data_IF_240596301965
#
_entry.id   IF_240596301965
#
_cell.length_a   1.000
_cell.length_b   1.000
_cell.length_c   1.000
_cell.angle_alpha   90.00
_cell.angle_beta   90.00
_cell.angle_gamma   90.00
#
_symmetry.space_group_name_H-M   'P 1'
#
loop_
_entity.id
_entity.type
_entity.pdbx_description
1 polymer ?
#
# COMPACT_ATOMS: atom_id res chain seq x y z
N UNK A 1 -9.94 -22.76 25.02
CA UNK A 1 -11.32 -22.05 24.64
C UNK A 1 -11.82 -21.70 23.66
N UNK A 2 -12.88 -21.69 23.17
CA UNK A 2 -13.02 -21.33 21.65
C UNK A 2 -13.89 -20.02 21.68
N UNK A 3 -13.95 -19.11 20.93
CA UNK A 3 -14.83 -18.24 21.05
C UNK A 3 -14.94 -17.33 19.52
N UNK A 4 -16.03 -18.48 18.57
CA UNK A 4 -16.30 -18.13 17.32
C UNK A 4 -17.12 -16.77 17.13
N UNK A 5 -16.55 -15.22 17.02
CA UNK A 5 -17.50 -14.30 16.62
C UNK A 5 -17.42 -14.02 15.10
N UNK A 6 -19.57 -13.73 15.10
CA UNK A 6 -19.96 -14.00 14.06
C UNK A 6 -19.94 -12.55 13.11
N UNK A 7 -19.90 -12.47 11.86
CA UNK A 7 -20.02 -11.82 10.61
C UNK A 7 -21.35 -10.75 11.27
N UNK A 8 -21.09 -9.33 11.52
CA UNK A 8 -22.19 -8.38 11.76
C UNK A 8 -22.19 -8.11 10.62
N UNK A 9 -23.56 -7.80 9.54
CA UNK A 9 -24.00 -7.67 8.52
C UNK A 9 -24.64 -6.13 8.99
N UNK A 10 -24.16 -5.20 8.27
CA UNK A 10 -24.79 -4.02 8.53
C UNK A 10 -25.38 -3.19 6.95
N UNK A 11 -26.78 -3.09 6.64
CA UNK A 11 -27.39 -3.21 5.57
C UNK A 11 -27.30 -1.78 5.04
N UNK A 12 -27.18 -2.17 3.56
CA UNK A 12 -27.62 -0.78 2.45
C UNK A 12 -28.60 0.26 2.81
N UNK A 13 -28.11 1.45 1.93
CA UNK A 13 -28.71 2.08 1.88
C UNK A 13 -28.32 3.16 0.23
N UNK A 14 -29.24 3.06 -1.14
CA UNK A 14 -29.17 3.19 -2.29
C UNK A 14 -28.45 4.96 -2.64
N UNK A 15 -27.92 5.29 -3.34
CA UNK A 15 -27.83 5.94 -3.72
C UNK A 15 -27.79 5.72 -5.94
N UNK A 16 -29.04 5.61 -6.70
CA UNK A 16 -29.55 5.80 -7.73
C UNK A 16 -28.34 6.19 -9.19
N UNK A 17 -28.27 5.14 -9.48
CA UNK A 17 -27.71 4.85 -11.35
C UNK A 17 -28.56 5.75 -12.09
N UNK A 18 -28.39 6.29 -13.11
CA UNK A 18 -28.93 6.50 -14.15
C UNK A 18 -27.96 7.92 -15.05
N UNK A 19 -27.75 7.87 -16.36
CA UNK A 19 -28.30 7.42 -17.39
C UNK A 19 -27.02 7.10 -18.90
N UNK A 20 -27.19 6.52 -19.59
CA UNK A 20 -28.19 6.29 -20.79
C UNK A 20 -27.67 5.20 -21.68
N UNK A 21 -28.14 4.17 -22.23
CA UNK A 21 -28.51 2.92 -23.46
C UNK A 21 -28.65 3.92 -24.72
N UNK A 22 -27.80 4.27 -25.66
CA UNK A 22 -28.43 4.39 -27.16
C UNK A 22 -27.41 3.40 -28.25
N UNK A 23 -28.11 3.03 -29.01
CA UNK A 23 -27.21 1.80 -29.91
C UNK A 23 -27.49 0.57 -30.25
N UNK A 24 -28.80 1.08 -31.18
CA UNK A 24 -29.82 -0.16 -31.55
C UNK A 24 -28.74 -0.93 -32.70
N UNK A 25 -29.41 -2.16 -33.07
CA UNK A 25 -29.71 -2.75 -34.21
C UNK A 25 -28.67 -3.99 -34.54
N UNK A 26 -28.34 -5.05 -35.01
CA UNK A 26 -29.30 -6.16 -35.41
C UNK A 26 -28.94 -7.43 -36.02
N UNK A 27 -30.31 -8.30 -35.68
CA UNK A 27 -29.83 -9.73 -36.23
C UNK A 27 -30.65 -10.77 -35.83
N UNK A 28 -31.76 -11.24 -36.50
CA UNK A 28 -32.69 -12.67 -36.41
C UNK A 28 -32.40 -13.62 -37.34
N UNK A 29 -32.48 -14.20 -36.27
CA UNK A 29 -33.20 -16.08 -36.65
C UNK A 29 -31.69 -16.66 -35.74
N UNK A 30 -32.31 -18.43 -35.71
CA UNK A 30 -33.48 -18.56 -35.75
C UNK A 30 -33.30 -20.23 -34.81
N UNK A 31 -34.28 -20.47 -34.05
CA UNK A 31 -34.71 -22.17 -33.43
C UNK A 31 -33.48 -23.09 -33.36
N UNK A 32 -34.22 -24.09 -32.47
CA UNK A 32 -33.35 -25.33 -31.92
C UNK A 32 -33.21 -25.36 -30.33
N UNK A 33 -33.49 -26.11 -29.81
CA UNK A 33 -34.29 -27.38 -29.14
C UNK A 33 -33.34 -28.13 -28.52
N UNK A 34 -34.23 -28.29 -27.08
CA UNK A 34 -33.46 -29.40 -26.44
C UNK A 34 -32.81 -29.44 -24.78
N UNK A 35 -33.60 -30.23 -24.19
CA UNK A 35 -33.29 -30.83 -22.91
C UNK A 35 -32.09 -29.98 -21.55
N UNK A 36 -32.65 -29.96 -20.64
CA UNK A 36 -31.99 -30.14 -19.25
C UNK A 36 -31.14 -31.28 -19.17
N UNK A 37 -30.59 -31.20 -18.32
CA UNK A 37 -29.98 -31.02 -17.01
C UNK A 37 -28.66 -30.43 -16.58
N UNK A 38 -28.59 -29.88 -15.02
CA UNK A 38 -27.49 -29.85 -14.11
C UNK A 38 -26.71 -28.87 -13.99
N UNK A 39 -26.67 -28.19 -12.58
CA UNK A 39 -26.22 -27.55 -11.86
C UNK A 39 -25.47 -26.23 -12.37
N UNK A 40 -26.87 -25.46 -12.01
CA UNK A 40 -26.55 -23.76 -11.00
C UNK A 40 -25.14 -23.76 -10.38
N UNK A 41 -23.89 -24.23 -10.15
CA UNK A 41 -22.65 -23.27 -9.89
C UNK A 41 -23.17 -21.94 -10.12
N UNK A 42 -23.12 -21.92 -8.02
CA UNK A 42 -23.57 -20.12 -8.19
C UNK A 42 -21.94 -19.56 -8.62
N UNK A 43 -21.70 -18.94 -9.40
CA UNK A 43 -20.83 -18.39 -10.19
C UNK A 43 -21.18 -16.88 -9.19
N UNK A 44 -20.06 -16.96 -8.43
CA UNK A 44 -19.92 -15.74 -7.88
C UNK A 44 -19.24 -14.59 -8.20
N UNK A 45 -19.79 -13.81 -8.99
CA UNK A 45 -19.66 -12.21 -9.51
C UNK A 45 -18.56 -11.63 -8.76
N UNK A 46 -18.03 -11.63 -8.64
CA UNK A 46 -16.68 -10.62 -8.00
C UNK A 46 -16.96 -9.45 -8.75
N UNK A 47 -18.14 -8.78 -8.36
CA UNK A 47 -17.81 -7.43 -9.10
C UNK A 47 -17.79 -5.79 -8.77
N UNK A 48 -16.20 -6.63 -7.84
CA UNK A 48 -15.56 -5.32 -7.65
C UNK A 48 -14.37 -5.09 -8.11
N UNK A 49 -13.78 -3.69 -8.75
CA UNK A 49 -12.45 -4.20 -9.20
C UNK A 49 -11.52 -4.70 -8.32
N UNK A 50 -11.15 -5.49 -9.02
CA UNK A 50 -9.72 -6.46 -8.21
C UNK A 50 -8.86 -5.30 -7.57
N UNK A 51 -8.88 -5.47 -6.55
CA UNK A 51 -8.11 -4.65 -5.72
C UNK A 51 -6.31 -5.57 -6.10
N UNK A 52 -6.06 -4.65 -7.20
CA UNK A 52 -4.41 -5.17 -7.77
C UNK A 52 -3.23 -4.79 -6.68
N UNK A 53 -3.83 -4.01 -5.68
CA UNK A 53 -2.60 -3.65 -4.55
C UNK A 53 -2.10 -5.03 -3.65
N UNK A 54 -1.08 -4.88 -3.58
CA UNK A 54 -0.54 -6.16 -2.43
C UNK A 54 -0.36 -5.72 -0.98
N UNK A 55 -1.41 -6.67 -0.56
CA UNK A 55 -1.38 -6.52 0.71
C UNK A 55 -0.39 -7.25 1.90
N UNK A 56 0.30 -6.50 2.54
CA UNK A 56 1.60 -6.23 3.49
C UNK A 56 1.71 -6.29 4.35
N UNK A 57 0.34 -6.01 4.79
CA UNK A 57 -0.43 -6.91 6.63
C UNK A 57 -0.62 -5.66 7.29
N UNK A 58 -0.12 -4.99 7.45
CA UNK A 58 0.12 -3.15 7.90
C UNK A 58 -0.09 -2.01 7.24
N UNK A 59 -0.39 -2.18 5.57
CA UNK A 59 -0.49 -1.32 4.80
C UNK A 59 -1.19 -2.18 3.38
N UNK A 60 -1.57 -1.51 2.26
CA UNK A 60 -2.17 -2.08 1.08
C UNK A 60 -1.78 -0.87 0.25
N UNK A 61 -0.59 -1.15 -0.68
CA UNK A 61 -0.15 -0.56 -2.25
C UNK A 61 0.21 -1.25 -3.12
N UNK A 62 0.01 -0.30 -4.67
CA UNK A 62 0.96 -1.06 -5.52
C UNK A 62 2.26 -0.88 -6.05
N UNK A 63 2.97 -2.08 -5.89
CA UNK A 63 4.10 -2.40 -5.78
C UNK A 63 5.12 -0.83 -7.16
N UNK A 64 5.91 -0.46 -6.46
CA UNK A 64 6.74 0.69 -7.70
C UNK A 64 7.53 -0.30 -8.97
N UNK A 65 7.07 -0.19 -10.01
CA UNK A 65 7.80 -0.44 -11.23
C UNK A 65 9.45 0.20 -10.99
N UNK A 66 10.08 -1.08 -11.29
CA UNK A 66 11.67 -1.44 -11.25
C UNK A 66 11.95 -1.71 -9.92
N UNK A 67 11.24 -1.61 -9.42
CA UNK A 67 11.59 -1.92 -7.28
C UNK A 67 11.30 -3.41 -7.11
N UNK A 68 12.16 -4.00 -6.02
CA UNK A 68 12.42 -4.90 -5.88
C UNK A 68 12.14 -4.74 -4.16
N UNK A 69 12.02 -5.64 -3.59
CA UNK A 69 11.37 -5.58 -1.95
C UNK A 69 12.37 -6.30 -1.25
N UNK A 70 12.86 -5.55 -0.18
CA UNK A 70 13.79 -5.76 0.50
C UNK A 70 13.64 -5.47 2.39
N UNK A 71 14.16 -6.47 2.96
CA UNK A 71 13.99 -5.96 4.70
C UNK A 71 14.99 -5.29 5.33
N UNK A 72 14.80 -4.40 6.09
CA UNK A 72 15.70 -3.54 6.47
C UNK A 72 16.66 -4.37 7.80
N UNK A 73 16.39 -5.50 7.89
CA UNK A 73 17.24 -6.50 8.56
C UNK A 73 17.65 -7.21 7.85
N UNK A 74 17.95 -7.31 6.68
CA UNK A 74 18.18 -8.02 5.70
C UNK A 74 17.87 -9.70 5.48
N UNK A 75 18.51 -10.61 5.32
CA UNK A 75 18.06 -12.04 4.65
C UNK A 75 16.77 -13.15 5.36
N UNK A 76 16.96 -12.24 6.85
CA UNK A 76 15.68 -12.86 7.96
C UNK A 76 14.42 -11.89 8.08
N UNK A 77 14.46 -10.95 7.27
CA UNK A 77 13.41 -9.65 7.07
C UNK A 77 12.54 -9.98 7.62
N UNK A 78 11.22 -9.48 8.24
CA UNK A 78 9.93 -9.21 8.46
C UNK A 78 9.29 -7.98 8.11
N UNK A 79 7.99 -7.98 7.26
CA UNK A 79 7.16 -7.15 6.83
C UNK A 79 7.09 -6.09 7.52
N UNK A 80 7.33 -6.12 9.14
CA UNK A 80 7.38 -4.89 10.03
C UNK A 80 8.05 -3.60 9.46
N UNK A 81 9.39 -3.79 9.02
CA UNK A 81 9.80 -2.51 8.28
C UNK A 81 10.69 -3.44 6.75
N UNK A 82 9.93 -2.53 5.84
CA UNK A 82 9.90 -3.07 4.40
C UNK A 82 10.41 -1.82 3.85
N UNK A 83 11.40 -2.51 2.62
CA UNK A 83 12.01 -0.99 1.35
C UNK A 83 11.83 -1.67 0.29
N UNK A 84 11.40 -0.81 -0.42
CA UNK A 84 11.08 -1.01 -1.70
C UNK A 84 12.83 -0.42 -2.07
N UNK A 85 13.78 -1.25 -2.58
CA UNK A 85 14.88 -1.06 -3.61
C UNK A 85 14.73 -0.82 -5.31
N UNK A 86 15.74 0.29 -5.53
CA UNK A 86 14.82 0.47 -7.25
C UNK A 86 16.23 -0.41 -7.81
N UNK A 87 15.98 -1.21 -8.60
CA UNK A 87 16.73 -2.17 -9.27
C UNK A 87 17.83 -1.89 -10.74
N UNK A 88 17.39 -0.36 -10.99
CA UNK A 88 18.07 0.07 -11.55
C UNK A 88 19.72 0.74 -10.70
N UNK A 89 19.07 1.18 -9.79
CA UNK A 89 19.68 2.70 -8.87
C UNK A 89 19.57 1.68 -7.51
N UNK A 90 20.49 0.85 -7.09
CA UNK A 90 20.19 0.12 -5.49
C UNK A 90 20.21 1.43 -4.44
N UNK A 91 20.70 2.46 -4.54
CA UNK A 91 20.71 3.69 -3.88
C UNK A 91 19.10 4.09 -3.66
N UNK A 92 18.51 4.00 -4.82
CA UNK A 92 17.30 5.15 -3.89
C UNK A 92 16.17 3.90 -3.73
N UNK A 93 15.40 4.06 -3.14
CA UNK A 93 14.51 3.53 -2.87
C UNK A 93 13.79 4.11 -1.42
N UNK A 94 12.46 3.17 -1.27
CA UNK A 94 11.71 3.79 -0.13
C UNK A 94 11.17 2.90 0.66
N UNK A 95 11.71 3.02 2.29
CA UNK A 95 11.40 3.03 3.22
C UNK A 95 10.35 3.22 4.40
N UNK A 96 9.79 2.16 5.04
CA UNK A 96 8.61 2.33 5.91
C UNK A 96 8.78 1.94 6.84
N UNK A 97 8.79 3.00 8.34
CA UNK A 97 8.33 2.19 9.70
C UNK A 97 6.80 3.21 10.40
N UNK A 98 6.83 2.54 11.55
CA UNK A 98 5.67 3.19 12.29
C UNK A 98 6.58 3.86 13.37
N UNK A 99 6.38 4.75 14.18
CA UNK A 99 7.38 5.48 15.03
C UNK A 99 6.28 5.86 16.38
N UNK A 100 6.40 5.45 17.81
CA UNK A 100 5.76 5.99 18.50
C UNK A 100 5.62 7.13 18.99
N UNK A 101 6.20 8.20 18.37
CA UNK A 101 6.05 9.79 18.61
C UNK A 101 5.08 10.09 17.53
N UNK A 102 4.28 11.47 17.48
CA UNK A 102 3.56 12.17 16.74
C UNK A 102 4.15 13.04 15.97
N UNK A 103 3.57 13.41 15.06
CA UNK A 103 4.32 13.87 13.75
C UNK A 103 4.93 14.88 13.86
N UNK A 104 4.45 16.13 14.57
CA UNK A 104 5.24 17.05 15.16
C UNK A 104 6.08 16.86 15.85
N UNK A 105 6.38 15.91 16.78
CA UNK A 105 7.34 16.01 17.61
C UNK A 105 8.88 15.54 16.44
N UNK A 106 8.22 14.34 15.85
CA UNK A 106 8.82 13.68 14.69
C UNK A 106 9.74 14.90 13.84
N UNK A 107 9.44 15.59 13.29
CA UNK A 107 9.56 16.86 12.50
C UNK A 107 10.32 18.06 13.42
N UNK A 108 10.09 18.34 14.49
CA UNK A 108 10.81 19.45 15.23
C UNK A 108 12.23 18.15 15.83
N UNK A 109 12.37 16.97 16.42
CA UNK A 109 13.65 15.87 15.77
C UNK A 109 14.39 15.95 14.84
N UNK A 110 13.99 15.81 14.13
CA UNK A 110 14.81 15.35 12.32
C UNK A 110 15.39 16.93 12.10
N UNK A 111 14.55 18.12 12.65
CA UNK A 111 15.12 19.20 12.18
C UNK A 111 16.14 19.62 13.03
N UNK A 112 16.20 19.36 14.38
CA UNK A 112 16.82 19.54 15.10
C UNK A 112 18.28 19.07 14.55
N UNK A 113 18.74 18.29 13.83
CA UNK A 113 19.85 17.12 12.83
C UNK A 113 20.73 18.30 11.90
N UNK A 114 21.67 18.29 11.74
CA UNK A 114 22.45 19.20 10.48
C UNK A 114 21.84 18.40 9.24
N UNK A 115 21.77 19.42 8.71
CA UNK A 115 21.23 18.36 6.94
C UNK A 115 19.72 18.34 6.71
N UNK A 116 18.90 18.92 8.34
CA UNK A 116 17.85 18.37 7.60
C UNK A 116 16.85 19.71 7.72
N UNK A 117 15.49 19.62 7.08
CA UNK A 117 15.14 20.93 6.69
C UNK A 117 13.51 20.47 7.10
N UNK A 118 12.65 21.14 7.51
CA UNK A 118 10.89 21.11 7.23
C UNK A 118 10.69 22.07 6.43
N UNK A 119 9.76 21.21 5.34
CA UNK A 119 9.54 21.03 4.13
C UNK A 119 8.16 21.90 4.35
N UNK A 120 7.13 21.53 3.22
CA UNK A 120 6.24 22.36 3.38
C UNK A 120 4.43 20.93 3.48
N UNK A 121 3.94 21.23 4.21
CA UNK A 121 3.01 19.87 4.38
C UNK A 121 2.19 19.62 2.81
N UNK A 122 2.18 18.44 2.31
CA UNK A 122 1.76 17.64 0.98
C UNK A 122 0.41 17.11 1.28
N UNK A 123 -0.28 16.99 0.37
CA UNK A 123 -1.69 15.77 0.02
C UNK A 123 -1.04 14.81 -1.00
N UNK A 124 -1.15 13.84 -0.81
CA UNK A 124 -0.64 12.63 -1.88
C UNK A 124 -1.92 10.93 -1.38
N UNK A 125 -2.87 11.38 -2.37
CA UNK A 125 -4.06 10.45 -2.02
C UNK A 125 -5.55 10.83 -0.88
N UNK A 126 -5.34 9.93 0.12
CA UNK A 126 -6.07 9.91 1.02
C UNK A 126 -5.28 10.63 2.57
N UNK A 127 -3.75 10.89 2.17
CA UNK A 127 -3.00 11.29 3.47
C UNK A 127 -2.59 12.51 3.58
N UNK A 128 -2.39 13.60 4.22
CA UNK A 128 -1.49 14.52 4.48
C UNK A 128 -0.69 14.03 5.64
N UNK A 129 1.05 14.77 4.81
CA UNK A 129 2.18 14.50 5.19
C UNK A 129 2.94 15.60 5.20
N UNK A 130 3.62 15.72 6.47
CA UNK A 130 4.53 16.35 7.13
C UNK A 130 5.76 16.06 6.21
N UNK A 131 6.56 16.99 6.10
CA UNK A 131 7.56 16.98 4.86
C UNK A 131 8.92 17.56 5.83
N UNK A 132 9.92 16.19 5.87
CA UNK A 132 11.63 16.73 6.31
C UNK A 132 12.27 16.59 5.00
N UNK A 133 13.06 17.47 4.45
CA UNK A 133 13.48 17.51 3.39
C UNK A 133 15.28 17.31 4.02
N UNK A 134 16.06 16.49 3.17
CA UNK A 134 17.79 16.24 3.36
C UNK A 134 18.25 15.40 2.02
N UNK A 135 19.50 14.94 2.24
CA UNK A 135 20.47 15.01 0.88
C UNK A 135 21.14 13.92 1.49
N UNK A 136 20.68 12.32 0.85
CA UNK A 136 21.09 11.19 0.49
C UNK A 136 22.37 11.19 -0.57
N UNK A 137 23.39 10.44 -0.46
CA UNK A 137 24.44 10.89 -1.49
C UNK A 137 24.35 11.86 -2.76
N UNK A 138 24.38 13.51 -2.00
CA UNK A 138 24.51 13.81 -2.75
C UNK A 138 22.99 14.41 -3.65
N UNK A 139 22.05 13.25 -3.39
CA UNK A 139 20.61 14.09 -4.01
C UNK A 139 19.42 14.33 -3.32
N UNK A 140 18.60 15.08 -3.62
CA UNK A 140 17.61 15.27 -2.19
C UNK A 140 16.49 13.98 -1.68
N UNK A 141 16.56 13.95 -1.17
CA UNK A 141 15.82 12.79 -0.36
C UNK A 141 14.91 13.44 0.64
N UNK A 142 13.65 13.10 0.72
CA UNK A 142 12.49 13.69 1.49
C UNK A 142 11.74 12.61 2.72
N UNK A 143 12.07 12.53 3.90
CA UNK A 143 10.60 12.16 5.17
C UNK A 143 9.54 12.69 4.95
N UNK A 144 8.37 11.32 4.51
CA UNK A 144 7.09 11.65 4.75
C UNK A 144 6.32 11.45 6.00
N UNK A 145 5.88 12.30 7.22
CA UNK A 145 5.51 11.75 8.08
C UNK A 145 3.87 11.93 8.61
N UNK A 146 3.10 11.20 9.15
CA UNK A 146 1.53 11.35 9.12
C UNK A 146 1.38 10.62 10.28
N UNK A 147 0.67 11.64 11.06
CA UNK A 147 0.09 11.01 12.49
C UNK A 147 -0.72 9.80 12.35
N UNK A 148 -1.28 9.18 12.80
CA UNK A 148 -2.31 7.62 12.92
C UNK A 148 -3.28 8.31 13.69
N UNK A 149 -4.57 8.37 13.82
CA UNK A 149 -5.43 9.02 14.41
C UNK A 149 -5.73 8.31 15.87
N UNK A 150 -5.91 8.85 16.44
CA UNK A 150 -6.05 8.51 17.88
C UNK A 150 -5.25 7.37 18.59
N UNK A 151 -3.88 6.97 18.29
CA UNK A 151 -2.76 5.99 18.76
C UNK A 151 -2.03 7.02 18.98
N UNK A 152 -1.67 8.56 18.70
CA UNK A 152 -0.25 9.05 19.03
C UNK A 152 0.79 8.79 18.51
N UNK A 153 0.81 7.84 17.57
CA UNK A 153 1.98 6.92 16.39
C UNK A 153 1.92 7.64 15.41
N UNK A 154 2.96 7.56 14.44
CA UNK A 154 3.52 8.10 13.33
C UNK A 154 4.16 6.93 12.40
N UNK A 155 2.93 6.89 10.73
CA UNK A 155 3.40 6.51 9.71
C UNK A 155 5.03 7.55 9.34
N UNK A 156 6.27 6.87 9.38
CA UNK A 156 7.54 7.75 8.55
C UNK A 156 7.91 7.09 7.18
N UNK A 157 7.71 7.33 6.30
CA UNK A 157 8.44 6.97 4.44
C UNK A 157 9.38 7.78 4.11
N UNK A 158 10.89 7.49 4.41
CA UNK A 158 11.63 7.77 3.87
C UNK A 158 12.17 7.83 2.32
N UNK A 159 12.05 8.44 1.40
CA UNK A 159 12.52 8.82 0.20
C UNK A 159 13.82 9.22 0.41
N UNK A 160 14.80 7.87 -0.16
CA UNK A 160 16.06 8.01 -0.71
C UNK A 160 16.28 8.35 -1.92
N UNK A 161 17.19 9.27 -2.25
CA UNK A 161 17.51 9.72 -3.83
C UNK A 161 15.69 9.99 -4.68
N UNK A 162 15.15 9.98 -3.93
CA UNK A 162 14.01 10.63 -4.49
C UNK A 162 12.84 11.04 -4.07
N UNK A 163 11.94 11.90 -4.25
CA UNK A 163 11.10 12.87 -4.06
C UNK A 163 9.71 12.06 -4.47
N UNK A 164 8.44 13.32 -3.50
CA UNK A 164 6.62 12.84 -4.08
C UNK A 164 7.02 13.36 -6.16
N UNK A 165 7.68 13.46 -6.42
CA UNK A 165 7.62 14.28 -7.85
C UNK A 165 7.81 13.18 -8.99
N UNK A 166 8.29 12.14 -8.08
CA UNK A 166 8.81 11.24 -9.32
C UNK A 166 7.32 9.98 -9.22
N UNK A 167 7.18 9.75 -10.73
CA UNK A 167 5.90 9.18 -10.66
C UNK A 167 5.68 7.80 -10.38
N UNK A 168 6.46 6.97 -9.96
CA UNK A 168 6.37 5.58 -9.78
C UNK A 168 6.07 5.82 -7.85
N UNK A 169 7.04 6.66 -7.53
CA UNK A 169 7.20 6.93 -5.70
C UNK A 169 5.49 7.69 -5.83
N UNK A 170 5.08 8.84 -6.69
CA UNK A 170 3.98 8.94 -6.63
C UNK A 170 2.50 8.35 -6.41
N UNK A 171 2.75 7.09 -7.36
CA UNK A 171 1.75 6.19 -7.80
C UNK A 171 1.40 5.35 -6.66
N UNK A 172 2.82 4.88 -6.18
CA UNK A 172 2.56 4.06 -4.47
C UNK A 172 1.89 5.48 -3.55
N UNK A 173 2.07 6.09 -3.31
CA UNK A 173 1.62 7.12 -1.94
C UNK A 173 0.30 7.15 -2.44
N UNK A 174 0.04 7.30 -4.04
CA UNK A 174 -1.57 7.72 -3.98
C UNK A 174 -2.32 6.25 -3.65
N UNK A 175 -1.66 4.85 -3.76
CA UNK A 175 -2.26 3.59 -3.63
C UNK A 175 -2.47 2.94 -2.30
N UNK A 176 -1.82 4.36 -1.04
CA UNK A 176 -1.67 3.67 0.09
C UNK A 176 -2.47 3.65 0.80
N UNK A 177 -3.02 2.43 1.64
CA UNK A 177 -3.55 2.41 2.74
C UNK A 177 -3.68 1.84 4.11
N UNK A 178 -3.52 2.53 4.61
CA UNK A 178 -2.88 1.45 6.30
C UNK A 178 -4.74 0.92 6.90
N UNK A 179 -4.31 0.49 7.55
CA UNK A 179 -5.47 -0.42 8.04
C UNK A 179 -6.14 0.54 9.54
N UNK A 180 -6.90 0.23 10.02
CA UNK A 180 -7.95 0.80 10.84
C UNK A 180 -6.61 1.08 12.37
N UNK A 181 -6.36 -0.71 12.63
CA UNK A 181 -5.74 -0.92 13.51
C UNK A 181 -4.01 -1.18 13.25
N UNK A 182 -3.70 0.01 13.09
CA UNK A 182 -1.82 -0.36 12.48
C UNK A 182 -1.08 -0.77 13.68
N UNK A 183 -1.35 -0.55 14.71
CA UNK A 183 -0.50 -1.05 15.97
C UNK A 183 -0.46 -2.67 15.93
N UNK A 184 -1.52 -3.28 15.84
CA UNK A 184 -1.69 -4.48 15.73
C UNK A 184 -1.57 -5.25 14.53
N UNK A 185 -1.96 -4.58 13.47
CA UNK A 185 -1.27 -5.40 12.00
C UNK A 185 0.31 -4.97 11.91
N UNK A 186 0.81 -3.75 12.28
CA UNK A 186 2.48 -3.63 12.24
C UNK A 186 3.10 -4.86 13.17
N UNK A 187 2.50 -5.07 14.27
CA UNK A 187 3.14 -6.02 15.09
C UNK A 187 3.14 -7.47 14.62
N UNK A 188 1.75 -7.99 14.09
CA UNK A 188 1.22 -9.17 13.40
C UNK A 188 2.53 -9.49 11.97
N UNK A 189 2.62 -8.33 10.91
CA UNK A 189 3.45 -8.00 10.41
C UNK A 189 5.17 -8.83 10.33
N UNK A 190 5.71 -8.23 12.10
CA UNK A 190 6.58 -8.45 12.43
C UNK A 190 6.96 -10.51 12.30
N UNK A 191 5.98 -11.10 12.54
CA UNK A 191 5.55 -12.88 12.37
C UNK A 191 5.80 -13.18 10.79
N UNK A 192 6.00 -12.35 9.69
CA UNK A 192 5.93 -12.94 8.50
C UNK A 192 6.79 -12.20 7.86
N UNK A 193 8.00 -13.49 7.15
CA UNK A 193 8.69 -13.43 6.10
C UNK A 193 8.97 -12.46 5.16
N UNK A 194 9.91 -11.75 4.58
CA UNK A 194 9.87 -11.00 3.99
C UNK A 194 9.54 -12.16 2.09
N UNK A 195 10.46 -13.41 2.36
CA UNK A 195 10.28 -14.42 1.54
C UNK A 195 9.09 -15.03 1.15
N UNK A 196 8.61 -14.70 2.29
CA UNK A 196 7.07 -15.77 2.13
C UNK A 196 6.09 -14.79 1.67
N UNK A 197 5.86 -13.64 2.00
CA UNK A 197 5.53 -12.38 1.50
C UNK A 197 5.60 -12.36 0.02
N UNK A 198 6.79 -12.18 -0.09
CA UNK A 198 6.98 -12.21 -2.34
C UNK A 198 6.38 -13.36 -2.39
N UNK A 199 6.90 -14.26 -1.78
CA UNK A 199 5.90 -15.77 -2.86
C UNK A 199 4.82 -15.93 -3.12
N UNK A 200 3.87 -15.53 -1.75
CA UNK A 200 2.39 -15.35 -1.99
C UNK A 200 1.61 -14.32 -2.84
N UNK A 201 2.61 -13.57 -2.88
CA UNK A 201 2.28 -11.93 -3.88
C UNK A 201 2.88 -12.21 -4.79
N UNK A 202 3.76 -12.99 -5.86
CA UNK A 202 4.36 -13.16 -6.94
C UNK A 202 5.32 -12.40 -6.89
N UNK A 203 6.01 -11.79 -5.75
CA UNK A 203 7.07 -10.40 -5.88
C UNK A 203 8.24 -11.15 -5.96
N UNK A 204 9.07 -10.13 -6.27
CA UNK A 204 10.87 -10.44 -6.28
C UNK A 204 11.58 -9.92 -4.89
N UNK A 205 12.05 -10.51 -4.01
CA UNK A 205 12.80 -10.38 -3.05
C UNK A 205 14.28 -10.00 -3.59
N UNK A 206 14.58 -8.30 -3.34
CA UNK A 206 15.57 -8.02 -3.55
C UNK A 206 16.87 -8.51 -3.09
N UNK A 207 17.85 -9.11 -3.71
CA UNK A 207 19.44 -9.91 -2.58
C UNK A 207 20.41 -9.05 -2.78
N UNK A 208 20.78 -7.99 -2.29
CA UNK A 208 22.28 -7.42 -2.29
C UNK A 208 23.33 -8.49 -2.85
N UNK A 209 24.14 -8.16 -4.07
CA UNK A 209 25.68 -9.04 -4.36
C UNK A 209 25.21 -10.74 -4.39
N UNK A 210 24.35 -10.67 -5.01
CA UNK A 210 24.29 -12.24 -6.11
C UNK A 210 23.60 -11.38 -7.24
#
# INVERSE_FOLDING_TARGET
MKISKKLLAVCVAAFTLSMALMGCNSGTSSSGGGSAPTGAAEQKESSKPADDRVDFTWFKASVPEGYDIWSDTGDGGFVGSICFKNVEESDKSISFDVESDDAETLVADETDSDGYTAGEDITIGKYTWKTVDFTWNDTPSVELIAEIPDTGQSVVIYLFMTTPDDPAVKAFLESLEFPENLEEAHNEAKNISIADLCKENGLTEYKPGK
#
